data_IF_770778551382
#
_entry.id   IF_770778551382
#
_cell.length_a   1.000
_cell.length_b   1.000
_cell.length_c   1.000
_cell.angle_alpha   90.00
_cell.angle_beta   90.00
_cell.angle_gamma   90.00
#
_symmetry.space_group_name_H-M   'P 1'
#
loop_
_entity.id
_entity.type
_entity.pdbx_description
1 polymer ?
#
# COMPACT_ATOMS: atom_id res chain seq x y z
N UNK A 1 -17.31 -8.88 -3.59
CA UNK A 1 -17.86 -7.85 -2.14
C UNK A 1 -17.21 -8.19 -1.27
N UNK A 2 -16.82 -6.35 -0.81
CA UNK A 2 -16.40 -6.76 0.45
C UNK A 2 -16.83 -6.63 1.65
N UNK A 3 -16.53 -8.05 2.57
CA UNK A 3 -17.46 -7.97 4.25
C UNK A 3 -17.43 -6.83 5.08
N UNK A 4 -18.13 -6.28 5.70
CA UNK A 4 -18.09 -5.38 6.53
C UNK A 4 -18.94 -5.48 8.15
N UNK A 5 -18.42 -5.35 9.11
CA UNK A 5 -19.10 -5.59 10.33
C UNK A 5 -19.36 -4.02 10.83
N UNK A 6 -20.23 -3.88 11.43
CA UNK A 6 -20.29 -2.47 12.40
C UNK A 6 -20.17 -2.44 13.79
N UNK A 7 -19.27 -1.85 13.87
CA UNK A 7 -18.40 -1.62 15.65
C UNK A 7 -18.97 -0.04 16.29
N UNK A 8 -18.85 -0.21 17.56
CA UNK A 8 -19.23 0.75 17.89
C UNK A 8 -18.12 1.52 18.00
N UNK A 9 -17.71 3.10 17.92
CA UNK A 9 -16.50 3.97 18.20
C UNK A 9 -17.27 5.14 19.04
N UNK A 10 -16.61 5.22 19.92
CA UNK A 10 -16.65 6.37 20.88
C UNK A 10 -16.13 7.68 20.16
N UNK A 11 -16.07 8.69 20.06
CA UNK A 11 -15.59 10.13 19.72
C UNK A 11 -13.90 10.18 20.77
N UNK A 12 -12.55 9.93 20.04
CA UNK A 12 -11.45 9.93 21.08
C UNK A 12 -11.48 11.45 21.25
N UNK A 13 -11.97 12.78 20.80
CA UNK A 13 -12.01 13.63 20.95
C UNK A 13 -13.05 14.26 22.17
N UNK A 14 -13.84 13.85 22.04
CA UNK A 14 -15.73 13.95 23.22
C UNK A 14 -15.59 12.77 23.81
N UNK A 15 -15.24 12.24 24.98
CA UNK A 15 -15.15 11.03 25.60
C UNK A 15 -16.80 10.97 25.94
N UNK A 16 -17.83 11.91 26.32
CA UNK A 16 -19.54 11.92 26.98
C UNK A 16 -20.15 11.67 25.70
N UNK A 17 -19.75 12.10 24.27
CA UNK A 17 -20.38 11.97 23.11
C UNK A 17 -21.00 10.27 23.38
N UNK A 18 -22.34 10.17 22.87
CA UNK A 18 -22.44 8.53 22.49
C UNK A 18 -21.51 8.08 21.34
N UNK A 19 -21.44 6.91 21.42
CA UNK A 19 -20.94 5.90 20.73
C UNK A 19 -21.81 5.72 19.29
N UNK A 20 -21.19 6.39 18.48
CA UNK A 20 -21.43 5.61 16.96
C UNK A 20 -21.11 4.56 15.95
N UNK A 21 -21.77 3.94 15.41
CA UNK A 21 -21.41 2.68 14.31
C UNK A 21 -20.98 2.90 13.40
N UNK A 22 -19.92 2.43 12.98
CA UNK A 22 -18.79 2.65 11.58
C UNK A 22 -18.62 1.10 11.10
N UNK A 23 -18.42 1.17 9.84
CA UNK A 23 -18.15 0.12 9.20
C UNK A 23 -17.26 -0.04 8.98
N UNK A 24 -16.67 -1.29 9.91
CA UNK A 24 -15.24 -2.31 9.39
C UNK A 24 -15.33 -3.40 8.91
N UNK A 25 -13.54 -3.01 7.95
CA UNK A 25 -14.13 -4.03 6.84
C UNK A 25 -13.28 -5.49 7.94
N UNK A 26 -14.01 -6.44 7.17
CA UNK A 26 -13.58 -7.84 7.48
C UNK A 26 -12.45 -8.52 6.81
N UNK A 27 -11.35 -8.36 7.24
CA UNK A 27 -10.28 -9.31 6.45
C UNK A 27 -10.04 -10.74 5.74
N UNK A 28 -10.55 -11.22 4.99
CA UNK A 28 -10.55 -12.81 4.92
C UNK A 28 -9.20 -13.27 4.30
N UNK A 29 -8.41 -12.50 5.22
CA UNK A 29 -6.54 -13.32 5.21
C UNK A 29 -6.04 -12.61 4.07
N UNK A 30 -4.66 -12.84 4.17
CA UNK A 30 -3.10 -12.67 2.93
C UNK A 30 -3.31 -13.22 2.14
N UNK A 31 -2.93 -12.50 0.78
CA UNK A 31 -2.21 -13.47 -0.25
C UNK A 31 -0.55 -13.58 -0.21
N UNK A 32 0.25 -14.56 -0.11
CA UNK A 32 1.83 -14.47 -0.27
C UNK A 32 2.16 -14.16 -2.16
N UNK A 33 3.25 -14.39 -2.19
CA UNK A 33 3.59 -13.87 -3.72
C UNK A 33 3.58 -15.92 -4.04
N UNK A 34 3.60 -16.28 -3.40
CA UNK A 34 4.19 -18.00 -3.77
C UNK A 34 2.41 -18.09 -4.19
N UNK A 35 1.38 -17.80 -3.52
CA UNK A 35 -0.20 -18.29 -3.90
C UNK A 35 -0.45 -17.34 -4.77
N UNK A 36 0.15 -15.88 -5.08
CA UNK A 36 0.14 -14.90 -6.55
C UNK A 36 1.07 -16.07 -8.04
N UNK A 37 1.88 -16.58 -7.11
CA UNK A 37 2.53 -17.62 -8.59
C UNK A 37 1.76 -18.03 -9.00
N UNK A 38 1.26 -19.22 -8.14
CA UNK A 38 0.19 -20.15 -8.30
C UNK A 38 -1.29 -20.17 -9.10
N UNK A 39 -1.46 -19.08 -8.62
CA UNK A 39 -2.90 -18.28 -9.52
C UNK A 39 -2.33 -18.09 -11.20
N UNK A 40 -1.02 -17.06 -11.10
CA UNK A 40 -0.56 -16.41 -12.11
C UNK A 40 -0.49 -18.24 -13.52
N UNK A 41 0.19 -19.10 -12.50
CA UNK A 41 0.57 -19.79 -13.44
C UNK A 41 -0.77 -20.75 -14.40
N UNK A 42 -1.90 -20.94 -13.41
CA UNK A 42 -2.88 -21.25 -14.08
C UNK A 42 -3.37 -20.39 -15.68
N UNK A 43 -2.92 -19.13 -15.67
CA UNK A 43 -3.27 -18.44 -16.36
C UNK A 43 -2.24 -17.97 -17.37
N UNK A 44 -1.06 -18.72 -17.33
CA UNK A 44 0.22 -18.47 -18.21
C UNK A 44 0.65 -19.56 -18.51
N UNK A 45 1.80 -19.42 -19.49
CA UNK A 45 2.70 -20.45 -19.83
C UNK A 45 4.12 -20.63 -19.36
N UNK A 46 3.92 -19.66 -17.98
CA UNK A 46 5.12 -19.58 -17.19
C UNK A 46 5.00 -20.56 -16.01
N UNK A 47 6.09 -21.61 -15.56
CA UNK A 47 6.00 -22.06 -14.23
C UNK A 47 6.12 -21.38 -13.10
N UNK A 48 5.68 -21.92 -11.97
CA UNK A 48 5.27 -21.08 -10.81
C UNK A 48 6.50 -20.57 -10.20
N UNK A 49 7.81 -21.23 -10.90
CA UNK A 49 9.54 -21.15 -10.31
C UNK A 49 9.48 -19.83 -10.76
N UNK A 50 10.03 -19.76 -12.00
CA UNK A 50 10.03 -18.49 -13.05
C UNK A 50 8.78 -17.63 -12.66
N UNK A 51 7.54 -17.52 -12.07
CA UNK A 51 6.83 -16.22 -11.76
C UNK A 51 7.59 -16.19 -10.76
N UNK A 52 7.50 -16.80 -9.86
CA UNK A 52 8.52 -16.56 -8.63
C UNK A 52 9.81 -16.20 -8.45
N UNK A 53 10.53 -16.28 -8.93
CA UNK A 53 11.91 -15.69 -9.74
C UNK A 53 11.95 -14.24 -10.09
N UNK A 54 11.01 -14.30 -11.29
CA UNK A 54 10.47 -12.33 -11.65
C UNK A 54 9.83 -11.43 -10.53
N UNK A 55 9.06 -12.18 -9.87
CA UNK A 55 8.79 -11.88 -8.51
C UNK A 55 9.20 -11.11 -7.70
N UNK A 56 9.99 -12.02 -7.45
CA UNK A 56 11.22 -12.18 -6.17
C UNK A 56 12.32 -10.80 -6.88
N UNK A 57 12.50 -11.05 -8.01
CA UNK A 57 13.57 -9.76 -8.59
C UNK A 57 12.86 -8.35 -8.54
N UNK A 58 12.15 -8.29 -8.87
CA UNK A 58 11.16 -7.35 -8.61
C UNK A 58 11.02 -6.50 -7.18
N UNK A 59 10.82 -7.42 -5.95
CA UNK A 59 10.76 -6.94 -4.71
C UNK A 59 12.48 -6.81 -4.41
N UNK A 60 13.30 -7.22 -4.76
CA UNK A 60 14.92 -6.86 -4.56
C UNK A 60 15.38 -5.62 -5.20
N UNK A 61 15.20 -5.20 -6.83
CA UNK A 61 15.23 -4.38 -7.47
C UNK A 61 14.11 -2.81 -6.99
N UNK A 62 13.28 -2.85 -6.81
CA UNK A 62 12.82 -1.50 -6.32
C UNK A 62 13.33 -0.67 -5.08
N UNK A 63 13.81 -1.45 -4.32
CA UNK A 63 14.10 -0.42 -3.34
C UNK A 63 15.58 0.16 -3.74
N UNK A 64 16.36 -0.65 -4.26
CA UNK A 64 17.89 0.04 -5.49
C UNK A 64 17.42 1.13 -5.65
N UNK A 65 16.49 1.18 -6.96
CA UNK A 65 16.07 2.39 -7.96
C UNK A 65 15.07 3.21 -6.98
N UNK A 66 14.32 3.00 -5.70
CA UNK A 66 14.20 3.90 -4.92
C UNK A 66 15.11 4.83 -4.28
N UNK A 67 16.32 4.16 -3.59
CA UNK A 67 17.31 5.18 -2.99
C UNK A 67 18.46 5.41 -3.94
N UNK A 68 18.19 5.38 -5.24
CA UNK A 68 18.65 6.28 -6.49
C UNK A 68 17.83 7.02 -6.75
N UNK A 69 16.89 7.32 -6.08
CA UNK A 69 16.22 8.63 -6.10
C UNK A 69 15.15 8.66 -7.33
N UNK A 70 15.03 7.29 -7.99
CA UNK A 70 13.94 6.87 -8.90
C UNK A 70 13.02 6.83 -8.34
N UNK A 71 11.35 7.13 -9.25
CA UNK A 71 9.95 6.41 -8.72
C UNK A 71 10.10 5.27 -9.75
N UNK A 72 9.69 4.16 -9.20
CA UNK A 72 9.71 2.96 -9.65
C UNK A 72 8.32 2.73 -10.08
N UNK A 73 7.60 2.91 -11.60
CA UNK A 73 6.44 2.55 -12.36
C UNK A 73 6.25 0.97 -12.31
N UNK A 74 5.32 0.55 -12.01
CA UNK A 74 5.13 -0.68 -12.56
C UNK A 74 3.49 -1.11 -13.27
N UNK A 75 3.53 0.10 -13.89
CA UNK A 75 2.16 0.24 -15.24
C UNK A 75 1.21 0.18 -14.29
N UNK A 76 0.34 -0.01 -14.77
CA UNK A 76 -1.13 0.07 -14.08
C UNK A 76 -1.47 -0.62 -12.48
N UNK A 77 -0.26 -0.82 -11.91
CA UNK A 77 -0.34 -1.44 -10.58
C UNK A 77 -0.43 -0.16 -9.96
N UNK A 78 0.97 0.46 -10.45
CA UNK A 78 0.98 1.90 -9.94
C UNK A 78 2.03 2.29 -9.53
N UNK A 79 2.47 3.42 -8.78
CA UNK A 79 3.99 3.60 -8.43
C UNK A 79 4.69 4.10 -6.86
N UNK A 80 5.72 3.47 -6.78
CA UNK A 80 6.23 4.19 -5.86
C UNK A 80 7.30 4.81 -5.72
N UNK A 81 7.20 6.22 -4.64
CA UNK A 81 8.09 7.19 -4.82
C UNK A 81 9.10 7.03 -3.28
N UNK A 82 9.99 7.63 -3.05
CA UNK A 82 10.41 8.38 -1.81
C UNK A 82 10.00 9.74 -1.49
N UNK A 83 9.28 9.66 -0.57
CA UNK A 83 9.53 11.50 0.28
C UNK A 83 9.61 11.06 1.77
N UNK A 84 10.33 12.39 1.94
CA UNK A 84 10.98 12.65 3.16
C UNK A 84 10.23 14.36 3.80
N UNK A 85 10.29 14.59 4.81
CA UNK A 85 10.16 15.61 4.92
C UNK A 85 11.64 16.04 6.13
N UNK A 86 11.47 17.43 6.25
CA UNK A 86 12.65 18.49 7.16
C UNK A 86 12.03 19.30 7.82
N UNK A 87 13.12 19.14 9.02
CA UNK A 87 12.85 20.60 9.59
C UNK A 87 13.14 21.88 8.78
N UNK A 88 12.41 22.72 8.98
CA UNK A 88 12.64 24.39 8.24
C UNK A 88 13.83 24.89 9.20
N UNK A 89 14.43 25.69 7.91
CA UNK A 89 15.87 26.38 8.98
C UNK A 89 16.23 27.78 8.15
N UNK A 90 16.38 28.83 8.70
CA UNK A 90 16.62 30.14 7.93
C UNK A 90 17.43 30.26 7.34
N UNK A 91 18.74 29.66 7.44
CA UNK A 91 19.78 30.00 6.43
C UNK A 91 20.23 28.47 5.88
N UNK A 92 21.15 28.17 4.98
CA UNK A 92 21.49 27.41 4.15
C UNK A 92 22.62 26.64 5.04
N UNK A 93 23.25 27.30 5.75
CA UNK A 93 24.32 27.24 6.35
C UNK A 93 24.18 26.45 7.83
N UNK A 94 22.91 26.38 8.13
CA UNK A 94 22.27 25.89 9.12
C UNK A 94 21.68 24.93 8.84
N UNK A 95 21.42 24.56 7.63
CA UNK A 95 20.90 23.00 7.58
C UNK A 95 21.99 21.78 7.59
N UNK A 96 21.43 20.98 7.67
CA UNK A 96 22.73 19.63 7.99
C UNK A 96 21.38 17.87 7.92
N UNK A 97 21.88 16.90 7.19
CA UNK A 97 21.21 15.76 6.75
C UNK A 97 20.62 15.34 8.01
N UNK A 98 21.11 15.68 9.61
CA UNK A 98 19.93 15.20 10.63
C UNK A 98 18.31 15.79 10.82
N UNK A 99 18.44 16.94 10.06
CA UNK A 99 17.24 17.89 9.94
C UNK A 99 16.47 16.82 9.07
N UNK A 100 16.65 16.34 8.19
CA UNK A 100 15.92 15.15 7.66
C UNK A 100 15.06 14.10 8.18
N UNK A 101 13.74 13.97 8.27
CA UNK A 101 12.66 13.25 8.76
C UNK A 101 11.68 12.80 8.23
N UNK A 102 11.48 11.39 8.73
CA UNK A 102 10.37 10.87 8.23
C UNK A 102 10.30 10.58 6.31
N UNK A 103 11.29 9.76 6.19
CA UNK A 103 11.67 9.33 5.07
C UNK A 103 10.48 7.73 4.86
N UNK A 104 9.47 7.98 4.17
CA UNK A 104 8.94 6.83 4.13
C UNK A 104 8.65 6.83 1.95
N UNK A 105 8.28 5.57 1.84
CA UNK A 105 7.47 4.87 0.73
C UNK A 105 6.42 5.48 0.38
N UNK A 106 5.92 6.41 -0.76
CA UNK A 106 4.15 6.25 -1.38
C UNK A 106 4.08 5.60 -1.83
N UNK A 107 3.14 4.70 -2.09
CA UNK A 107 2.65 3.74 -3.34
C UNK A 107 1.19 4.69 -3.84
N UNK A 108 0.72 5.17 -4.56
CA UNK A 108 0.29 5.83 -5.69
C UNK A 108 -0.51 4.53 -6.46
N UNK A 109 -1.54 4.63 -6.52
CA UNK A 109 -2.71 3.02 -6.63
C UNK A 109 -2.53 3.78 -8.49
N UNK A 110 -2.66 2.63 -9.05
CA UNK A 110 -2.26 2.69 -10.99
C UNK A 110 -3.91 2.50 -11.41
N UNK A 111 -4.04 3.35 -12.29
CA UNK A 111 -5.69 3.24 -13.16
C UNK A 111 -6.36 1.89 -12.79
N UNK A 112 -5.78 0.76 -12.83
CA UNK A 112 -6.46 -0.32 -12.96
C UNK A 112 -6.99 -0.80 -11.67
N UNK A 113 -5.95 -0.67 -10.80
CA UNK A 113 -6.70 -0.46 -9.29
C UNK A 113 -7.56 0.86 -8.79
N UNK A 114 -7.72 1.45 -9.38
CA UNK A 114 -8.53 2.76 -8.62
C UNK A 114 -10.20 2.66 -9.44
N UNK A 115 -10.24 1.76 -10.72
CA UNK A 115 -11.15 1.31 -10.95
C UNK A 115 -11.76 0.29 -10.49
N UNK A 116 -10.87 -0.92 -10.29
CA UNK A 116 -11.56 -2.04 -9.70
C UNK A 116 -12.20 -1.66 -8.48
N UNK A 117 -11.70 -0.88 -7.42
CA UNK A 117 -12.07 -0.24 -5.89
C UNK A 117 -13.23 0.69 -6.42
N UNK A 118 -13.18 1.22 -7.52
CA UNK A 118 -14.81 2.39 -7.59
C UNK A 118 -15.90 1.08 -8.09
N UNK A 119 -15.69 -0.04 -8.53
CA UNK A 119 -16.71 -0.97 -8.73
C UNK A 119 -17.07 -1.82 -7.39
N UNK A 120 -16.28 -1.53 -6.21
CA UNK A 120 -16.55 -2.01 -4.53
C UNK A 120 -18.26 -2.24 -4.78
N UNK A 121 -18.86 -3.30 -4.29
CA UNK A 121 -19.83 -3.96 -3.52
C UNK A 121 -19.86 -4.33 -1.79
N UNK A 122 -20.77 -3.83 -1.15
CA UNK A 122 -19.83 -4.38 0.30
C UNK A 122 -21.43 -5.49 0.71
N UNK A 123 -21.13 -6.46 1.75
CA UNK A 123 -22.04 -7.09 2.27
C UNK A 123 -22.12 -7.22 3.68
N UNK A 124 -22.96 -7.01 4.55
CA UNK A 124 -22.79 -7.13 5.78
C UNK A 124 -22.09 -8.60 6.33
N UNK A 125 -21.02 -8.59 7.18
CA UNK A 125 -20.63 -9.81 7.44
C UNK A 125 -21.72 -10.14 8.99
N UNK A 126 -21.53 -11.64 9.13
CA UNK A 126 -22.47 -12.09 10.23
C UNK A 126 -21.14 -11.91 11.48
#
# INVERSE_FOLDING_TARGET
MLTYKLIEKGNPSDKEAPKKLYASHVSKGKKSLTQIAADIEKISSLSRGDISSVLQNVVDQVPIYLLDGQSVSLGELGTFRISFSSEGVDTPESFNVNKIKNIKIIFTPGMKIKEAIGRASFEKGE
#
